data_IF_184881601370
#
_entry.id   IF_184881601370
#
_cell.length_a   1.000
_cell.length_b   1.000
_cell.length_c   1.000
_cell.angle_alpha   90.00
_cell.angle_beta   90.00
_cell.angle_gamma   90.00
#
_symmetry.space_group_name_H-M   'P 1'
#
loop_
_entity.id
_entity.type
_entity.pdbx_description
1 polymer ?
#
# COMPACT_ATOMS: atom_id res chain seq x y z
N UNK A 1 -11.05 -26.30 21.15
CA UNK A 1 -9.26 -26.25 20.02
C UNK A 1 -9.31 -24.77 20.25
N UNK A 2 -8.20 -24.18 20.06
CA UNK A 2 -7.72 -23.06 19.25
C UNK A 2 -7.06 -22.96 18.35
N UNK A 3 -8.47 -22.30 17.38
CA UNK A 3 -7.81 -22.15 15.87
C UNK A 3 -6.84 -21.51 15.52
N UNK A 4 -5.41 -21.83 14.96
CA UNK A 4 -4.35 -21.13 14.34
C UNK A 4 -4.99 -20.25 13.12
N UNK A 5 -5.09 -19.23 13.18
CA UNK A 5 -5.63 -17.74 12.13
C UNK A 5 -4.22 -16.90 12.25
N UNK A 6 -3.98 -16.91 10.50
CA UNK A 6 -2.80 -16.23 10.30
C UNK A 6 -3.25 -14.66 10.55
N UNK A 7 -2.71 -13.49 10.57
CA UNK A 7 -2.80 -12.24 10.22
C UNK A 7 -2.91 -11.67 8.80
N UNK A 8 -3.82 -12.45 7.99
CA UNK A 8 -4.50 -12.03 6.95
C UNK A 8 -5.27 -10.77 6.57
N UNK A 9 -6.03 -11.16 7.37
CA UNK A 9 -7.08 -9.61 7.87
C UNK A 9 -6.23 -8.31 8.17
N UNK A 10 -5.02 -8.21 8.83
CA UNK A 10 -4.00 -7.66 9.42
C UNK A 10 -3.31 -6.99 8.20
N UNK A 11 -2.95 -7.92 7.49
CA UNK A 11 -2.19 -7.57 6.05
C UNK A 11 -2.97 -7.04 5.33
N UNK A 12 -3.89 -7.50 4.84
CA UNK A 12 -4.70 -6.66 4.03
C UNK A 12 -5.39 -5.36 4.95
N UNK A 13 -5.52 -4.88 5.61
CA UNK A 13 -6.20 -3.65 6.53
C UNK A 13 -4.90 -2.45 5.89
N UNK A 14 -3.78 -3.24 5.77
CA UNK A 14 -2.47 -2.38 5.81
C UNK A 14 -2.25 -2.26 4.80
N UNK A 15 -1.78 -2.93 3.74
CA UNK A 15 -2.02 -2.86 2.02
C UNK A 15 -2.77 -1.61 1.52
N UNK A 16 -4.61 -2.18 2.22
CA UNK A 16 -5.58 -0.77 1.69
C UNK A 16 -5.19 0.35 2.45
N UNK A 17 -4.82 0.44 3.86
CA UNK A 17 -4.45 2.14 4.14
C UNK A 17 -2.81 2.43 3.35
N UNK A 18 -2.24 1.73 3.24
CA UNK A 18 -1.19 2.16 2.51
C UNK A 18 -1.53 2.50 0.46
N UNK A 19 -2.76 1.51 0.58
CA UNK A 19 -2.49 2.20 -0.93
C UNK A 19 -3.67 3.01 -1.44
N UNK A 20 -4.60 3.68 0.09
CA UNK A 20 -5.43 5.25 -0.42
C UNK A 20 -4.21 6.40 0.03
N UNK A 21 -3.38 6.09 1.12
CA UNK A 21 -2.17 7.10 0.96
C UNK A 21 -1.06 7.34 -0.13
N UNK A 22 -1.26 6.06 -1.20
CA UNK A 22 -0.30 6.50 -2.88
C UNK A 22 -1.11 6.93 -3.53
N UNK A 23 -2.38 6.43 -3.49
CA UNK A 23 -3.20 7.22 -4.50
C UNK A 23 -3.53 8.82 -4.54
N UNK A 24 -3.48 8.83 -2.79
CA UNK A 24 -3.63 10.60 -2.12
C UNK A 24 -2.19 11.44 -2.64
N UNK A 25 -1.14 11.05 -3.15
CA UNK A 25 0.28 11.21 -3.44
C UNK A 25 0.41 11.59 -4.71
N UNK A 26 -0.69 10.68 -5.51
CA UNK A 26 -0.30 10.39 -6.93
C UNK A 26 -1.59 11.79 -7.15
N UNK A 27 -2.94 12.05 -6.77
CA UNK A 27 -3.55 13.01 -7.02
C UNK A 27 -2.89 14.60 -6.84
N UNK A 28 -1.84 14.49 -5.44
CA UNK A 28 -1.59 15.52 -4.90
C UNK A 28 -0.20 16.34 -6.26
N UNK A 29 0.84 14.89 -6.32
CA UNK A 29 1.98 15.46 -7.69
C UNK A 29 1.28 15.48 -8.70
N UNK A 30 -0.05 15.59 -9.46
CA UNK A 30 -0.65 15.76 -10.61
C UNK A 30 -1.01 17.40 -10.78
N UNK A 31 -1.02 18.05 -8.94
CA UNK A 31 -1.86 19.50 -9.04
C UNK A 31 -0.43 20.13 -9.45
N UNK A 32 -0.93 21.53 -10.55
CA UNK A 32 -0.07 22.51 -11.06
C UNK A 32 -0.10 23.32 -9.44
N UNK A 33 1.13 24.03 -9.35
CA UNK A 33 1.05 25.15 -8.33
C UNK A 33 0.70 26.38 -9.05
N UNK A 34 -0.66 27.23 -8.56
CA UNK A 34 -0.89 28.52 -9.31
C UNK A 34 0.32 29.55 -9.22
N UNK A 35 0.30 29.92 -10.24
CA UNK A 35 1.75 31.29 -10.97
C UNK A 35 1.21 32.25 -10.50
N UNK A 36 1.96 33.09 -9.67
CA UNK A 36 1.53 34.61 -9.44
C UNK A 36 2.28 35.25 -10.69
N UNK A 37 1.36 35.68 -11.16
CA UNK A 37 1.12 36.15 -12.80
C UNK A 37 2.73 37.65 -12.71
N UNK A 38 2.89 37.87 -11.50
CA UNK A 38 3.66 39.25 -11.62
C UNK A 38 4.89 39.95 -10.42
N UNK A 39 5.23 38.41 -9.87
CA UNK A 39 6.52 38.38 -8.79
C UNK A 39 7.58 38.34 -9.63
N UNK A 40 8.85 38.82 -9.08
CA UNK A 40 9.58 39.39 -9.57
C UNK A 40 10.61 37.85 -9.88
N UNK A 41 11.11 37.79 -11.43
CA UNK A 41 11.25 36.61 -11.96
C UNK A 41 12.26 35.27 -11.26
N UNK A 42 12.88 35.88 -10.29
CA UNK A 42 14.11 34.45 -9.80
C UNK A 42 13.25 34.20 -8.56
N UNK A 43 12.20 35.15 -7.61
CA UNK A 43 11.86 34.03 -6.72
C UNK A 43 10.42 32.86 -7.29
N UNK A 44 10.10 33.23 -8.16
CA UNK A 44 9.10 32.41 -8.58
C UNK A 44 9.33 31.52 -9.41
N UNK A 45 10.57 31.26 -9.86
CA UNK A 45 11.97 30.26 -10.49
C UNK A 45 12.34 29.51 -9.49
N UNK A 46 12.58 29.57 -8.34
CA UNK A 46 13.15 29.30 -7.28
C UNK A 46 12.26 28.25 -6.83
N UNK A 47 11.26 28.79 -6.30
CA UNK A 47 9.73 28.24 -6.20
C UNK A 47 9.08 26.76 -6.91
N UNK A 48 9.33 27.71 -8.22
CA UNK A 48 8.82 26.39 -9.19
C UNK A 48 9.88 25.43 -9.50
N UNK A 49 11.31 25.60 -9.23
CA UNK A 49 12.35 24.32 -9.23
C UNK A 49 12.35 23.70 -7.76
N UNK A 50 11.79 24.05 -6.61
CA UNK A 50 11.51 23.70 -5.98
C UNK A 50 10.15 22.61 -5.59
N UNK A 51 9.10 23.35 -5.90
CA UNK A 51 8.20 22.66 -6.15
C UNK A 51 8.30 21.07 -6.98
N UNK A 52 8.44 21.42 -8.34
CA UNK A 52 9.70 19.90 -9.35
C UNK A 52 9.84 19.27 -8.56
N UNK A 53 10.66 19.47 -7.82
CA UNK A 53 11.65 18.48 -6.28
C UNK A 53 10.73 17.89 -5.84
N UNK A 54 10.07 18.53 -5.11
CA UNK A 54 8.77 18.08 -4.27
C UNK A 54 7.77 17.40 -4.91
N UNK A 55 7.40 17.45 -6.06
CA UNK A 55 6.51 16.32 -7.19
C UNK A 55 7.66 15.20 -7.67
N UNK A 56 8.52 15.23 -7.74
CA UNK A 56 9.65 14.28 -8.34
C UNK A 56 9.74 13.30 -7.29
N UNK A 57 9.92 13.64 -5.63
CA UNK A 57 10.14 13.07 -4.34
C UNK A 57 8.84 12.46 -4.10
N UNK A 58 7.97 12.90 -4.03
CA UNK A 58 6.29 12.45 -4.08
C UNK A 58 6.25 11.14 -4.79
N UNK A 59 6.48 11.24 -6.04
CA UNK A 59 6.08 10.51 -7.26
C UNK A 59 7.33 9.24 -7.01
N UNK A 60 8.30 8.98 -6.06
CA UNK A 60 9.24 8.39 -6.43
C UNK A 60 8.50 7.30 -5.45
N UNK A 61 8.16 8.53 -4.03
CA UNK A 61 7.70 8.09 -2.46
C UNK A 61 6.22 7.12 -2.62
N UNK A 62 5.54 7.85 -3.70
CA UNK A 62 4.47 6.84 -4.24
C UNK A 62 4.54 5.82 -4.93
N UNK A 63 5.64 5.76 -5.99
CA UNK A 63 6.14 3.88 -6.28
C UNK A 63 6.36 3.27 -5.52
N UNK A 64 7.33 3.46 -3.81
CA UNK A 64 7.66 2.61 -3.36
C UNK A 64 6.31 2.14 -2.24
N UNK A 65 5.91 3.22 -2.47
CA UNK A 65 4.72 2.44 -1.73
C UNK A 65 4.24 1.82 -2.04
N UNK A 66 3.23 1.92 -3.71
CA UNK A 66 2.98 1.05 -4.45
C UNK A 66 3.55 -0.26 -4.38
N UNK A 67 4.74 -0.51 -4.26
CA UNK A 67 5.49 -1.67 -4.58
C UNK A 67 5.28 -2.24 -3.15
N UNK A 68 5.85 -1.62 -2.66
CA UNK A 68 5.24 -2.48 -0.53
C UNK A 68 3.81 -2.62 -0.53
N UNK A 69 3.11 -2.34 -0.47
CA UNK A 69 1.53 -2.64 -0.80
C UNK A 69 1.63 -3.83 -1.65
N UNK A 70 2.06 -3.88 -2.76
CA UNK A 70 2.03 -5.21 -4.03
C UNK A 70 2.82 -6.14 -3.19
N UNK A 71 4.12 -6.11 -1.67
CA UNK A 71 4.26 -6.86 -1.46
C UNK A 71 3.37 -8.00 -0.16
N UNK A 72 2.70 -6.35 0.86
CA UNK A 72 1.64 -6.89 1.63
C UNK A 72 0.57 -7.89 1.36
N UNK A 73 0.08 -7.59 -0.03
CA UNK A 73 -0.77 -8.19 -0.85
C UNK A 73 -0.10 -9.58 -1.05
N UNK A 74 0.37 -10.09 -1.53
CA UNK A 74 1.39 -11.21 -1.49
C UNK A 74 1.18 -12.09 -0.30
N UNK A 75 1.85 -10.98 0.53
CA UNK A 75 1.69 -12.36 2.03
C UNK A 75 0.67 -12.17 2.74
N UNK A 76 -0.67 -11.54 2.35
CA UNK A 76 -1.79 -12.19 2.82
C UNK A 76 -2.39 -13.56 2.00
N UNK A 77 -2.56 -13.74 0.51
CA UNK A 77 -2.36 -14.68 -0.21
C UNK A 77 -1.79 -15.33 0.18
N UNK A 78 -0.35 -15.64 0.38
CA UNK A 78 0.01 -16.93 1.44
C UNK A 78 -0.03 -17.06 2.88
N UNK A 79 -1.08 -16.34 3.35
CA UNK A 79 -1.66 -16.18 4.24
C UNK A 79 -3.10 -16.92 4.51
N UNK A 80 -3.87 -16.64 3.39
CA UNK A 80 -5.34 -17.10 3.05
C UNK A 80 -4.70 -18.69 2.45
N UNK A 81 -3.70 -19.03 1.91
CA UNK A 81 -3.11 -20.35 1.32
C UNK A 81 -3.10 -21.40 2.14
N UNK A 82 -2.28 -20.82 3.87
CA UNK A 82 -1.71 -21.68 4.89
C UNK A 82 -3.46 -21.61 6.26
N UNK A 83 -4.37 -20.58 5.80
CA UNK A 83 -5.27 -20.78 6.75
C UNK A 83 -5.97 -21.95 6.03
N UNK A 84 -6.33 -21.95 4.88
CA UNK A 84 -6.90 -23.19 4.07
C UNK A 84 -6.15 -24.74 4.25
N UNK A 85 -5.07 -24.65 3.86
CA UNK A 85 -4.55 -25.81 3.95
C UNK A 85 -4.44 -26.15 5.79
N UNK A 86 -4.36 -25.41 6.67
CA UNK A 86 -4.62 -25.58 7.95
C UNK A 86 -6.12 -26.27 8.09
N UNK A 87 -7.20 -25.52 7.42
CA UNK A 87 -8.37 -25.80 7.96
C UNK A 87 -8.51 -27.52 6.91
N UNK A 88 -8.55 -27.52 5.91
CA UNK A 88 -8.09 -29.02 5.64
C UNK A 88 -7.83 -30.07 6.15
N UNK A 89 -6.43 -29.44 6.81
CA UNK A 89 -5.65 -30.98 7.22
C UNK A 89 -6.34 -31.50 9.00
N UNK A 90 -6.98 -30.32 9.20
CA UNK A 90 -7.86 -30.24 10.51
C UNK A 90 -9.17 -31.53 10.36
N UNK A 91 -9.77 -31.18 8.97
CA UNK A 91 -11.15 -31.52 8.72
C UNK A 91 -10.64 -32.91 8.22
N UNK A 92 -9.71 -33.27 7.51
CA UNK A 92 -9.54 -34.59 7.74
C UNK A 92 -9.01 -35.51 8.29
N UNK A 93 -8.10 -34.91 9.62
CA UNK A 93 -8.05 -35.89 10.76
C UNK A 93 -9.54 -35.80 11.85
N UNK A 94 -10.04 -35.40 11.76
CA UNK A 94 -11.27 -35.43 12.06
C UNK A 94 -12.35 -36.19 11.67
N UNK A 95 -12.56 -36.40 10.37
CA UNK A 95 -13.06 -37.66 9.37
C UNK A 95 -12.18 -38.82 9.88
N UNK A 96 -10.80 -38.56 9.71
CA UNK A 96 -10.25 -40.32 10.15
C UNK A 96 -10.37 -40.93 11.77
N UNK A 97 -10.77 -39.78 12.74
CA UNK A 97 -10.64 -40.32 14.22
C UNK A 97 -12.09 -40.61 14.50
N UNK A 98 -13.12 -40.02 13.69
CA UNK A 98 -14.76 -40.17 13.90
C UNK A 98 -15.68 -41.56 13.86
N UNK A 99 -14.51 -42.47 13.67
CA UNK A 99 -15.49 -43.71 13.66
C UNK A 99 -15.32 -44.38 15.19
#
# INVERSE_FOLDING_TARGET
MKQVKSNHSRANQIATSMGHVTDAMQRTSKKQVPQASRTTLQVNQAAKQSSNQAKQLMSQLGQNFSRDVGHIRSVAKEFERADRALSSGFDLDLQRFGK
#
